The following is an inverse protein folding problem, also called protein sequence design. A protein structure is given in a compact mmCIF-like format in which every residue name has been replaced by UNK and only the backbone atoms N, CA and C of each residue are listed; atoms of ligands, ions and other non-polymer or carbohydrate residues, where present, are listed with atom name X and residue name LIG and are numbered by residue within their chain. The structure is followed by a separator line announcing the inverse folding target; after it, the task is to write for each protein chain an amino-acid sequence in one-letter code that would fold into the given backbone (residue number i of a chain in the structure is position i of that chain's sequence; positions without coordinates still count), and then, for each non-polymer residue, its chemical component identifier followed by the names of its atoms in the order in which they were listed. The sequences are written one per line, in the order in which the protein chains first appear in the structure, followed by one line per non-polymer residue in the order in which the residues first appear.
data_IF_337254882371
#
_entry.id   IF_337254882371
#
_cell.length_a   1.000
_cell.length_b   1.000
_cell.length_c   1.000
_cell.angle_alpha   90.00
_cell.angle_beta   90.00
_cell.angle_gamma   90.00
#
_symmetry.space_group_name_H-M   'P 1'
#
loop_
_entity.id
_entity.type
_entity.pdbx_description
1 polymer ?
#
# COMPACT_ATOMS: atom_id res chain seq x y z
N UNK A 1 80.33 -0.65 78.73
CA UNK A 1 80.78 -1.03 77.38
C UNK A 1 79.55 -1.24 76.62
N UNK A 2 78.82 -0.31 76.86
CA UNK A 2 78.99 1.33 75.77
C UNK A 2 79.47 0.58 74.12
N UNK A 3 78.54 1.37 73.46
CA UNK A 3 78.48 1.28 71.89
C UNK A 3 78.25 -0.28 72.04
N UNK A 4 77.11 -0.83 71.38
CA UNK A 4 76.84 -0.79 70.02
C UNK A 4 74.63 -0.86 70.09
N UNK A 5 74.00 0.15 70.87
CA UNK A 5 73.37 0.63 71.20
C UNK A 5 72.41 1.36 70.12
N UNK A 6 73.06 1.63 69.03
CA UNK A 6 72.36 2.77 67.73
C UNK A 6 72.08 1.73 66.82
N UNK A 7 71.74 0.72 66.54
CA UNK A 7 71.73 0.20 65.17
C UNK A 7 70.83 -0.97 64.94
N UNK A 8 70.13 -1.37 66.29
CA UNK A 8 68.79 -2.39 66.53
C UNK A 8 67.57 -1.48 66.69
N UNK A 9 67.90 -0.05 67.01
CA UNK A 9 66.54 0.74 67.13
C UNK A 9 65.43 0.72 65.76
N UNK A 10 65.67 0.86 64.75
CA UNK A 10 64.98 0.64 63.51
C UNK A 10 64.33 -0.46 62.69
N UNK A 11 64.45 -1.25 62.83
CA UNK A 11 63.92 -2.77 62.67
C UNK A 11 63.03 -3.82 62.84
N UNK A 12 62.09 -3.13 64.15
CA UNK A 12 60.87 -3.73 64.77
C UNK A 12 59.91 -2.74 64.76
N UNK A 13 59.47 -2.49 63.38
CA UNK A 13 58.06 -1.84 63.13
C UNK A 13 56.88 -2.40 63.02
N UNK A 14 57.23 -3.76 62.74
CA UNK A 14 56.38 -4.95 61.95
C UNK A 14 55.84 -6.44 63.46
N UNK A 15 55.03 -6.41 63.60
CA UNK A 15 53.92 -7.04 64.00
C UNK A 15 53.73 -7.46 65.70
N UNK A 16 52.41 -7.39 65.67
CA UNK A 16 52.05 -7.76 66.86
C UNK A 16 51.08 -6.45 67.07
N UNK A 17 49.90 -6.29 66.75
CA UNK A 17 48.76 -6.77 67.00
C UNK A 17 47.75 -6.59 67.99
N UNK A 18 47.17 -5.90 68.16
CA UNK A 18 45.82 -5.94 69.38
C UNK A 18 44.81 -5.26 69.01
N UNK A 19 43.86 -5.24 68.20
CA UNK A 19 42.43 -5.46 68.93
C UNK A 19 41.61 -4.94 69.29
N UNK A 20 41.10 -3.82 68.15
CA UNK A 20 39.51 -3.11 68.83
C UNK A 20 39.30 -3.59 67.44
N UNK A 21 37.94 -4.19 67.77
CA UNK A 21 36.65 -4.77 66.62
C UNK A 21 36.09 -3.78 66.59
N UNK A 22 36.17 -3.01 65.13
CA UNK A 22 35.47 -2.21 64.47
C UNK A 22 33.99 -3.52 64.59
N UNK A 23 33.11 -2.56 65.80
CA UNK A 23 31.70 -2.58 65.03
C UNK A 23 31.40 -2.81 63.74
N UNK A 24 31.05 -4.09 63.47
CA UNK A 24 29.90 -3.80 62.32
C UNK A 24 28.68 -2.90 62.12
N UNK A 25 28.44 -2.14 61.64
CA UNK A 25 27.30 -1.66 61.36
C UNK A 25 26.46 -2.22 60.39
N UNK A 26 25.25 -2.68 60.67
CA UNK A 26 24.49 -3.87 59.95
C UNK A 26 23.56 -3.19 58.62
N UNK A 27 24.68 -1.81 58.44
CA UNK A 27 24.34 -1.32 57.41
C UNK A 27 25.17 -1.18 56.02
N UNK A 28 25.69 -1.80 55.04
CA UNK A 28 25.74 -2.11 53.97
C UNK A 28 24.78 -1.69 53.34
N UNK A 29 24.93 -0.53 52.70
CA UNK A 29 23.51 0.20 51.95
C UNK A 29 24.13 -0.76 50.13
N UNK A 30 23.20 -1.60 50.40
CA UNK A 30 23.48 -1.97 48.38
C UNK A 30 23.84 -1.33 47.27
N UNK A 31 24.68 -0.96 46.72
CA UNK A 31 24.80 0.50 45.67
C UNK A 31 23.50 0.14 44.87
N UNK A 32 23.02 1.51 44.75
CA UNK A 32 21.94 1.82 43.99
C UNK A 32 21.66 0.91 42.51
N UNK A 33 21.46 -0.49 42.17
CA UNK A 33 21.28 -1.11 40.78
C UNK A 33 20.04 -0.39 39.77
N UNK A 34 20.08 -0.05 39.03
CA UNK A 34 19.11 0.88 38.03
C UNK A 34 19.29 -0.44 36.61
N UNK A 35 17.81 -0.55 36.12
CA UNK A 35 17.43 -1.51 34.97
C UNK A 35 16.95 -0.59 33.38
N UNK A 36 17.11 -1.16 32.87
CA UNK A 36 16.00 -0.23 31.43
C UNK A 36 15.92 -1.85 30.53
N UNK A 37 14.57 -1.15 30.50
CA UNK A 37 13.14 -1.97 29.58
C UNK A 37 13.38 -1.58 28.40
N UNK A 38 13.34 -2.00 26.91
CA UNK A 38 12.38 -1.70 25.72
C UNK A 38 11.12 -2.38 25.70
N UNK A 39 10.68 -0.84 25.77
CA UNK A 39 8.96 -1.28 26.17
C UNK A 39 8.07 -1.31 24.84
N UNK A 40 8.84 -0.91 23.78
CA UNK A 40 8.53 -0.77 22.24
C UNK A 40 8.30 -1.96 21.55
N UNK A 41 9.43 -3.39 22.21
CA UNK A 41 9.50 -4.05 22.10
C UNK A 41 9.41 -5.15 22.78
N UNK A 42 8.74 -4.77 23.54
CA UNK A 42 7.85 -6.16 25.09
C UNK A 42 6.94 -5.90 24.13
N UNK A 43 6.03 -4.61 23.94
CA UNK A 43 4.57 -4.53 23.52
C UNK A 43 4.77 -5.16 21.88
N UNK A 44 5.05 -5.24 21.56
CA UNK A 44 5.32 -5.68 19.76
C UNK A 44 5.68 -7.61 20.33
N UNK A 45 6.39 -7.98 21.28
CA UNK A 45 6.38 -8.68 21.69
C UNK A 45 5.25 -9.83 22.32
N UNK A 46 3.98 -8.84 23.16
CA UNK A 46 3.58 -9.49 23.69
C UNK A 46 2.43 -10.27 22.85
N UNK A 47 1.60 -11.58 23.75
CA UNK A 47 1.03 -12.46 22.97
C UNK A 47 -0.32 -11.74 22.47
N UNK A 48 -1.43 -10.87 23.33
CA UNK A 48 -1.98 -10.08 22.50
C UNK A 48 -1.61 -8.83 21.57
N UNK A 49 -0.83 -8.88 21.33
CA UNK A 49 -0.34 -7.48 20.47
C UNK A 49 -0.55 -8.00 18.67
N UNK A 50 -0.68 -9.10 18.40
CA UNK A 50 -1.90 -9.35 16.73
C UNK A 50 -2.98 -8.86 17.00
N UNK A 51 -3.58 -9.27 17.80
CA UNK A 51 -5.15 -8.64 18.09
C UNK A 51 -5.12 -7.62 18.42
N UNK A 52 -4.55 -6.58 19.17
CA UNK A 52 -4.42 -5.29 19.05
C UNK A 52 -4.55 -4.60 18.11
N UNK A 53 -3.12 -5.45 17.44
CA UNK A 53 -2.93 -4.66 15.85
C UNK A 53 -4.14 -4.56 14.69
N UNK A 54 -4.91 -5.92 14.95
CA UNK A 54 -5.99 -6.07 13.97
C UNK A 54 -6.96 -5.07 14.09
N UNK A 55 -7.00 -4.86 15.66
CA UNK A 55 -8.77 -3.89 16.15
C UNK A 55 -8.33 -2.65 15.66
N UNK A 56 -6.85 -2.40 15.72
CA UNK A 56 -6.32 -0.68 15.03
C UNK A 56 -6.88 -0.52 13.67
N UNK A 57 -6.73 -1.47 13.01
CA UNK A 57 -6.39 -1.74 11.90
C UNK A 57 -7.86 -1.25 11.03
N UNK A 58 -8.51 -2.19 12.03
CA UNK A 58 -10.20 -2.55 11.80
C UNK A 58 -10.94 -1.14 12.39
N UNK A 59 -10.63 -0.43 13.24
CA UNK A 59 -10.70 0.96 13.39
C UNK A 59 -10.45 2.04 12.47
N UNK A 60 -9.56 2.17 12.15
CA UNK A 60 -8.90 2.76 10.96
C UNK A 60 -9.97 2.62 9.68
N UNK A 61 -10.37 1.56 9.45
CA UNK A 61 -10.83 1.05 8.09
C UNK A 61 -12.64 1.29 8.81
N UNK A 62 -12.64 1.75 9.44
CA UNK A 62 -14.51 1.61 10.25
C UNK A 62 -14.61 3.40 10.19
N UNK A 63 -13.47 4.21 10.71
CA UNK A 63 -13.55 5.61 10.37
C UNK A 63 -13.35 5.59 9.32
N UNK A 64 -12.51 5.32 8.15
CA UNK A 64 -12.78 5.65 6.42
C UNK A 64 -13.96 5.55 5.77
N UNK A 65 -14.62 4.08 6.13
CA UNK A 65 -15.50 3.56 5.56
C UNK A 65 -16.74 5.06 5.82
N UNK A 66 -17.04 5.24 7.17
CA UNK A 66 -17.72 6.35 7.91
C UNK A 66 -17.45 7.86 6.77
N UNK A 67 -16.59 8.36 6.91
CA UNK A 67 -16.22 9.44 6.07
C UNK A 67 -16.80 9.29 5.09
N UNK A 68 -16.51 8.18 3.90
CA UNK A 68 -16.47 7.90 2.50
C UNK A 68 -18.59 7.88 2.48
N UNK A 69 -19.14 6.98 3.41
CA UNK A 69 -20.06 7.06 3.57
C UNK A 69 -21.14 8.96 3.58
N UNK A 70 -20.54 9.44 4.18
CA UNK A 70 -20.92 10.48 4.44
C UNK A 70 -20.99 11.45 3.25
N UNK A 71 -19.60 11.22 2.31
CA UNK A 71 -19.26 11.85 1.01
C UNK A 71 -20.17 11.23 -0.22
N UNK A 72 -20.05 9.75 -0.05
CA UNK A 72 -21.74 9.30 -1.01
C UNK A 72 -22.87 9.90 -0.79
N UNK A 73 -23.19 10.08 0.75
CA UNK A 73 -24.69 10.56 1.07
C UNK A 73 -24.87 11.66 0.35
N UNK A 74 -23.84 12.48 1.01
CA UNK A 74 -23.79 13.95 0.33
C UNK A 74 -24.08 14.11 -1.13
N UNK A 75 -23.28 13.39 -1.81
CA UNK A 75 -23.03 13.39 -3.43
C UNK A 75 -24.43 12.82 -3.55
N UNK A 76 -25.22 12.18 -3.16
CA UNK A 76 -26.49 11.33 -3.95
C UNK A 76 -27.68 12.50 -3.49
N UNK A 77 -27.54 13.21 -2.31
CA UNK A 77 -28.86 14.25 -1.90
C UNK A 77 -28.59 14.91 -2.61
N UNK A 78 -27.17 15.61 -3.16
CA UNK A 78 -27.34 16.74 -4.12
C UNK A 78 -27.33 16.85 -5.28
N UNK A 79 -27.32 15.08 -5.96
CA UNK A 79 -28.22 14.48 -7.39
C UNK A 79 -29.73 14.54 -7.58
N UNK A 80 -30.14 13.88 -6.28
CA UNK A 80 -31.53 13.93 -6.29
C UNK A 80 -32.60 15.27 -6.09
N UNK A 81 -31.81 16.49 -5.45
CA UNK A 81 -31.97 17.62 -5.62
C UNK A 81 -31.85 18.24 -6.96
N UNK A 82 -30.90 18.34 -7.58
CA UNK A 82 -31.24 18.49 -8.55
C UNK A 82 -31.81 17.58 -9.69
N UNK A 83 -32.16 15.92 -9.97
CA UNK A 83 -32.91 16.05 -10.19
C UNK A 83 -34.94 16.30 -10.30
N UNK A 84 -34.84 17.15 -8.93
CA UNK A 84 -36.25 16.87 -8.11
C UNK A 84 -36.28 18.61 -9.21
N UNK A 85 -35.58 19.68 -9.34
CA UNK A 85 -35.42 20.68 -10.16
C UNK A 85 -35.34 20.26 -11.67
N UNK A 86 -35.21 19.44 -12.31
CA UNK A 86 -35.25 19.16 -13.44
C UNK A 86 -36.72 18.48 -13.94
N UNK A 87 -37.33 17.93 -12.90
CA UNK A 87 -38.29 17.22 -12.70
C UNK A 87 -39.43 18.46 -13.01
N UNK A 88 -39.03 19.08 -11.87
CA UNK A 88 -40.04 20.29 -11.85
C UNK A 88 -39.99 21.14 -12.56
N UNK A 89 -39.20 21.49 -13.61
CA UNK A 89 -38.67 22.12 -14.57
C UNK A 89 -38.99 21.58 -15.80
N UNK A 90 -39.80 20.37 -15.62
CA UNK A 90 -41.41 19.79 -17.24
C UNK A 90 -40.57 19.80 -18.75
N UNK A 91 -39.57 18.87 -18.78
CA UNK A 91 -39.33 18.68 -20.50
C UNK A 91 -38.88 17.22 -20.56
N UNK A 92 -38.95 16.35 -19.80
CA UNK A 92 -38.00 15.19 -19.78
C UNK A 92 -37.89 14.10 -20.97
N UNK A 93 -38.88 13.80 -21.67
CA UNK A 93 -38.66 13.14 -23.68
C UNK A 93 -38.32 13.67 -24.61
N UNK A 94 -38.67 14.79 -24.60
CA UNK A 94 -38.13 15.26 -25.89
C UNK A 94 -36.55 15.32 -25.95
N UNK A 95 -36.21 16.04 -25.07
CA UNK A 95 -35.27 16.92 -24.32
C UNK A 95 -33.72 15.64 -24.51
N UNK A 96 -33.95 14.73 -23.73
CA UNK A 96 -33.52 13.44 -23.79
C UNK A 96 -32.66 12.79 -25.37
N UNK A 97 -33.86 13.10 -26.52
CA UNK A 97 -33.38 12.43 -27.25
C UNK A 97 -32.41 13.71 -28.34
N UNK A 98 -32.73 15.40 -28.25
CA UNK A 98 -32.03 15.90 -28.31
C UNK A 98 -30.61 16.12 -27.80
N UNK A 99 -30.38 15.50 -26.70
CA UNK A 99 -28.94 15.60 -26.39
C UNK A 99 -28.48 14.29 -26.49
N UNK A 100 -28.97 13.43 -26.63
CA UNK A 100 -28.44 11.97 -26.89
C UNK A 100 -27.99 12.07 -28.42
N UNK A 101 -28.65 12.96 -29.20
CA UNK A 101 -28.39 13.03 -30.59
C UNK A 101 -27.05 13.78 -30.88
N UNK A 102 -26.77 15.23 -30.20
CA UNK A 102 -25.87 16.13 -29.92
C UNK A 102 -24.73 14.75 -29.50
N UNK A 103 -24.49 14.93 -28.40
CA UNK A 103 -23.46 13.63 -27.77
C UNK A 103 -23.11 12.75 -29.11
N UNK A 104 -24.02 12.06 -29.42
CA UNK A 104 -23.66 11.00 -30.85
C UNK A 104 -23.09 11.69 -31.78
N UNK A 105 -23.47 12.91 -32.41
CA UNK A 105 -22.94 13.50 -33.12
C UNK A 105 -21.26 13.67 -33.14
N UNK A 106 -21.24 14.09 -31.47
CA UNK A 106 -19.69 14.49 -31.29
C UNK A 106 -18.71 13.54 -31.25
N UNK A 107 -19.21 12.20 -30.85
CA UNK A 107 -18.65 11.49 -30.69
C UNK A 107 -18.64 10.55 -31.96
N UNK A 108 -18.88 10.85 -33.05
CA UNK A 108 -19.07 10.49 -34.23
C UNK A 108 -17.49 11.04 -34.88
N UNK A 109 -17.66 12.46 -34.34
CA UNK A 109 -16.88 13.58 -35.07
C UNK A 109 -15.20 13.40 -34.46
N UNK A 110 -15.37 13.03 -33.12
CA UNK A 110 -14.03 12.60 -32.88
C UNK A 110 -13.44 11.24 -32.40
N UNK A 111 -14.44 10.66 -33.51
CA UNK A 111 -14.04 9.22 -33.90
C UNK A 111 -13.60 9.56 -35.45
N UNK A 112 -14.09 10.16 -35.68
CA UNK A 112 -13.56 10.28 -37.17
C UNK A 112 -12.52 11.12 -37.54
N UNK A 113 -12.10 11.69 -36.37
CA UNK A 113 -10.57 12.41 -36.44
C UNK A 113 -9.49 11.09 -36.26
N UNK A 114 -10.21 10.48 -34.71
CA UNK A 114 -8.84 9.43 -34.16
C UNK A 114 -9.09 8.31 -35.22
N UNK A 115 -9.72 8.04 -36.51
CA UNK A 115 -9.79 7.13 -37.66
C UNK A 115 -8.68 7.92 -38.51
N UNK A 116 -9.28 8.79 -38.49
CA UNK A 116 -8.18 9.60 -39.97
C UNK A 116 -6.86 10.05 -39.18
N UNK A 117 -6.04 9.90 -37.67
CA UNK A 117 -5.17 10.37 -36.79
C UNK A 117 -4.23 8.86 -37.50
N UNK A 118 -5.02 7.82 -37.02
CA UNK A 118 -4.88 6.58 -37.04
C UNK A 118 -4.62 5.75 -38.61
N UNK A 119 -5.32 6.55 -39.61
CA UNK A 119 -4.98 6.09 -40.85
C UNK A 119 -3.37 6.73 -41.16
N UNK A 120 -3.15 8.05 -40.92
CA UNK A 120 -2.10 8.50 -41.25
C UNK A 120 -0.99 7.74 -40.48
N UNK A 121 -0.72 7.55 -38.90
CA UNK A 121 0.35 7.03 -38.39
C UNK A 121 0.52 5.39 -38.68
N UNK A 122 -0.50 4.52 -39.81
CA UNK A 122 -0.23 3.66 -40.21
C UNK A 122 0.80 3.27 -41.27
N UNK A 123 1.04 4.29 -41.92
CA UNK A 123 1.79 4.55 -43.00
C UNK A 123 3.44 4.59 -42.26
N UNK A 124 3.31 5.11 -40.81
CA UNK A 124 4.56 4.82 -40.54
C UNK A 124 4.59 4.10 -39.75
N UNK A 125 4.26 3.35 -39.14
CA UNK A 125 3.97 1.90 -38.63
C UNK A 125 4.61 1.01 -39.50
N UNK A 126 3.97 0.74 -40.43
CA UNK A 126 4.55 -0.18 -42.05
C UNK A 126 5.70 0.01 -42.19
N UNK A 127 5.97 1.21 -42.36
CA UNK A 127 7.71 1.66 -42.60
C UNK A 127 8.84 1.31 -41.52
N UNK A 128 8.12 1.68 -40.46
CA UNK A 128 9.11 0.82 -39.08
C UNK A 128 9.49 -0.32 -39.48
N UNK A 129 8.11 -1.15 -39.52
CA UNK A 129 8.29 -2.85 -39.43
C UNK A 129 8.88 -3.16 -40.55
N UNK A 130 9.03 -2.59 -41.56
CA UNK A 130 9.03 -3.40 -42.78
C UNK A 130 10.49 -3.75 -43.26
N UNK A 131 11.46 -3.51 -42.42
CA UNK A 131 13.13 -4.14 -42.50
C UNK A 131 12.59 -5.07 -41.70
N UNK A 132 12.17 -5.32 -40.46
CA UNK A 132 12.34 -6.18 -39.49
C UNK A 132 11.23 -7.77 -40.05
N UNK A 133 10.31 -7.24 -41.01
CA UNK A 133 9.68 -8.21 -41.32
C UNK A 133 10.64 -8.69 -42.74
N UNK A 134 11.14 -8.10 -42.90
CA UNK A 134 11.58 -8.57 -44.32
C UNK A 134 13.04 -9.88 -43.83
N UNK A 135 13.29 -9.08 -42.57
CA UNK A 135 14.72 -10.05 -42.38
C UNK A 135 14.27 -10.96 -41.40
N UNK A 136 12.16 -11.30 -41.05
CA UNK A 136 11.82 -12.49 -40.67
C UNK A 136 11.78 -13.35 -41.97
N UNK A 137 11.33 -12.85 -42.80
CA UNK A 137 11.32 -13.59 -43.99
C UNK A 137 12.87 -13.89 -44.71
N UNK A 138 13.62 -13.61 -44.55
CA UNK A 138 15.00 -13.73 -44.77
C UNK A 138 15.37 -15.02 -44.17
N UNK A 139 15.46 -14.55 -42.57
CA UNK A 139 15.62 -16.07 -41.28
C UNK A 139 15.33 -16.96 -41.63
N UNK A 140 14.00 -17.37 -42.61
CA UNK A 140 13.65 -18.49 -42.45
C UNK A 140 13.70 -18.94 -43.79
N UNK A 141 13.73 -18.17 -44.99
CA UNK A 141 13.60 -18.34 -46.69
C UNK A 141 14.81 -19.46 -46.97
N UNK A 142 16.22 -19.80 -46.68
CA UNK A 142 17.03 -20.64 -47.08
C UNK A 142 16.71 -22.09 -45.79
N UNK A 143 16.24 -21.76 -44.55
CA UNK A 143 15.84 -23.37 -43.84
C UNK A 143 15.07 -24.16 -44.38
N UNK A 144 13.87 -23.23 -45.07
CA UNK A 144 12.48 -24.05 -45.44
C UNK A 144 12.66 -24.35 -46.89
N UNK A 145 13.71 -23.87 -48.18
CA UNK A 145 13.88 -24.27 -48.84
C UNK A 145 14.42 -25.10 -48.52
N UNK A 146 15.58 -25.65 -48.06
CA UNK A 146 16.49 -26.64 -47.60
C UNK A 146 15.56 -27.72 -47.34
N UNK A 147 14.58 -27.86 -46.57
CA UNK A 147 14.23 -28.95 -46.17
C UNK A 147 12.62 -29.12 -47.17
N UNK A 148 12.20 -28.28 -48.14
CA UNK A 148 11.78 -28.68 -49.07
C UNK A 148 12.14 -29.57 -50.16
N UNK A 149 13.51 -28.77 -50.87
CA UNK A 149 14.74 -29.90 -51.51
C UNK A 149 14.75 -31.21 -50.76
N UNK A 150 14.64 -31.57 -49.80
CA UNK A 150 15.47 -32.72 -49.04
C UNK A 150 14.01 -33.79 -49.06
N UNK A 151 12.88 -33.31 -48.80
CA UNK A 151 11.53 -33.87 -48.85
C UNK A 151 10.97 -34.08 -50.52
N UNK A 152 11.79 -33.45 -51.13
CA UNK A 152 11.50 -33.96 -53.19
C UNK A 152 12.17 -34.92 -53.61
N UNK A 153 14.00 -34.56 -53.16
CA UNK A 153 14.65 -35.37 -53.77
C UNK A 153 15.36 -36.46 -53.70
N UNK A 154 15.12 -36.97 -52.09
CA UNK A 154 15.90 -38.31 -51.81
C UNK A 154 14.74 -39.04 -51.52
N UNK A 155 15.05 -40.68 -51.87
CA UNK A 155 14.41 -41.66 -51.15
C UNK A 155 14.35 -42.14 -49.79
N UNK A 156 13.56 -41.48 -49.25
CA UNK A 156 14.08 -41.91 -47.51
C UNK A 156 12.76 -43.03 -47.14
N UNK A 157 13.18 -43.40 -45.85
CA UNK A 157 11.95 -44.08 -45.00
C UNK A 157 11.13 -43.00 -44.84
N UNK A 158 10.10 -44.26 -44.23
CA UNK A 158 8.29 -43.21 -43.74
C UNK A 158 8.93 -42.62 -42.64
N UNK A 159 9.91 -43.17 -41.52
CA UNK A 159 10.04 -42.18 -40.48
C UNK A 159 10.74 -40.83 -40.58
N UNK A 160 11.67 -41.40 -41.40
CA UNK A 160 12.76 -40.15 -41.95
C UNK A 160 11.83 -39.15 -42.76
N UNK A 161 10.88 -39.24 -43.55
CA UNK A 161 9.92 -38.27 -44.19
C UNK A 161 9.38 -37.60 -42.94
N UNK A 162 8.50 -37.97 -42.19
CA UNK A 162 7.79 -37.55 -40.96
C UNK A 162 8.49 -36.93 -40.11
N UNK A 163 9.48 -36.97 -39.63
CA UNK A 163 10.65 -36.17 -39.20
C UNK A 163 10.94 -34.93 -40.11
N UNK A 164 11.22 -34.93 -41.31
CA UNK A 164 11.04 -33.81 -41.72
C UNK A 164 10.09 -32.81 -41.90
N UNK A 165 8.92 -33.55 -42.60
CA UNK A 165 7.28 -33.02 -42.14
C UNK A 165 7.23 -31.66 -40.45
N UNK A 166 7.69 -32.62 -39.79
CA UNK A 166 7.92 -32.17 -38.65
C UNK A 166 8.49 -30.84 -38.19
N UNK A 167 9.94 -31.46 -38.49
CA UNK A 167 11.25 -30.40 -38.42
C UNK A 167 10.56 -28.83 -39.23
N UNK A 168 9.74 -29.10 -40.91
CA UNK A 168 8.92 -28.26 -41.49
C UNK A 168 7.94 -27.54 -40.49
N UNK A 169 6.79 -27.98 -40.50
CA UNK A 169 5.93 -27.58 -39.86
C UNK A 169 6.10 -26.57 -38.36
N UNK A 170 7.23 -27.44 -37.37
CA UNK A 170 7.94 -26.44 -36.52
C UNK A 170 8.25 -25.07 -36.83
N UNK A 171 9.18 -24.86 -37.62
CA UNK A 171 9.86 -23.48 -38.84
C UNK A 171 8.79 -23.02 -39.19
N UNK A 172 7.53 -23.66 -39.69
CA UNK A 172 6.59 -22.57 -40.48
C UNK A 172 5.79 -22.08 -39.10
N UNK A 173 5.95 -22.88 -38.06
CA UNK A 173 4.94 -22.22 -36.41
C UNK A 173 5.83 -20.86 -36.19
N UNK A 174 7.14 -21.35 -36.09
CA UNK A 174 8.48 -20.23 -35.47
C UNK A 174 8.28 -19.08 -36.11
N UNK A 175 7.94 -19.32 -37.87
CA UNK A 175 8.02 -18.17 -38.43
C UNK A 175 6.64 -17.28 -38.30
N UNK A 176 5.93 -17.92 -37.80
CA UNK A 176 4.20 -17.38 -38.13
C UNK A 176 4.36 -16.55 -36.88
N UNK A 177 4.91 -17.05 -35.39
CA UNK A 177 5.12 -16.56 -34.37
C UNK A 177 6.07 -15.13 -34.61
N UNK A 178 7.29 -15.68 -35.01
CA UNK A 178 8.27 -13.85 -35.39
C UNK A 178 7.08 -13.06 -36.24
N UNK A 179 6.75 -13.03 -37.22
CA UNK A 179 6.00 -12.52 -37.68
C UNK A 179 4.73 -11.51 -36.76
N UNK A 180 4.01 -12.49 -36.24
CA UNK A 180 3.18 -11.76 -35.05
C UNK A 180 3.48 -10.92 -34.20
N UNK A 181 5.37 -11.20 -33.68
CA UNK A 181 5.52 -10.56 -32.68
C UNK A 181 5.69 -9.12 -33.53
N UNK A 182 6.41 -9.00 -34.62
CA UNK A 182 6.37 -7.92 -35.49
C UNK A 182 5.21 -6.95 -35.68
N UNK A 183 4.29 -7.62 -36.01
CA UNK A 183 2.75 -7.39 -35.71
C UNK A 183 2.23 -6.41 -34.55
N UNK A 184 2.59 -7.00 -33.40
CA UNK A 184 2.42 -7.02 -32.17
C UNK A 184 2.93 -5.59 -31.75
N UNK A 185 4.52 -5.81 -32.00
CA UNK A 185 5.24 -4.44 -32.00
C UNK A 185 4.44 -2.98 -33.18
N UNK A 186 4.39 -3.11 -34.04
CA UNK A 186 3.25 -2.17 -34.76
C UNK A 186 2.12 -1.78 -34.26
N UNK A 187 1.58 -2.61 -32.99
CA UNK A 187 0.06 -1.98 -32.95
C UNK A 187 0.28 -1.28 -31.59
N UNK A 188 1.07 -1.89 -31.34
CA UNK A 188 2.03 -1.22 -29.47
C UNK A 188 2.52 0.09 -30.00
N UNK A 189 3.13 -0.02 -30.73
CA UNK A 189 3.67 1.22 -30.99
C UNK A 189 2.91 2.07 -31.61
N UNK A 190 1.86 1.84 -32.44
CA UNK A 190 0.47 2.99 -33.18
C UNK A 190 -0.27 3.09 -31.42
N UNK A 191 -0.40 2.25 -30.69
CA UNK A 191 -1.44 2.53 -29.67
C UNK A 191 -0.56 3.66 -29.03
N UNK A 192 1.11 3.21 -28.57
CA UNK A 192 1.08 4.18 -27.70
C UNK A 192 1.18 5.67 -28.33
N UNK A 193 1.22 6.06 -29.92
CA UNK A 193 1.22 7.16 -30.43
C UNK A 193 -0.22 7.81 -30.14
N UNK A 194 -1.35 6.93 -30.33
CA UNK A 194 -2.89 7.40 -30.17
C UNK A 194 -3.22 7.52 -28.89
N UNK A 195 -2.72 7.49 -27.61
CA UNK A 195 -2.84 7.14 -26.46
C UNK A 195 -3.63 8.55 -25.82
N UNK A 196 -2.30 9.46 -25.94
CA UNK A 196 -2.70 10.85 -25.85
C UNK A 196 -3.64 11.44 -26.51
N UNK A 197 -3.78 11.27 -27.87
CA UNK A 197 -4.71 11.62 -28.71
C UNK A 197 -6.77 11.05 -28.40
N UNK A 198 -6.51 10.15 -28.05
CA UNK A 198 -7.32 9.07 -27.82
C UNK A 198 -8.09 9.93 -26.14
N UNK A 199 -6.62 10.29 -25.04
CA UNK A 199 -7.45 10.31 -23.49
C UNK A 199 -7.89 12.11 -23.88
N UNK A 200 -7.14 12.92 -24.74
CA UNK A 200 -7.41 14.79 -25.32
C UNK A 200 -8.80 14.22 -25.77
N UNK A 201 -9.30 13.23 -26.61
CA UNK A 201 -10.67 13.34 -27.23
C UNK A 201 -11.76 12.78 -26.34
N UNK A 202 -11.38 12.36 -25.37
CA UNK A 202 -11.91 11.45 -23.79
C UNK A 202 -12.41 12.81 -23.12
N UNK A 203 -11.03 13.39 -22.81
CA UNK A 203 -11.80 14.79 -21.65
C UNK A 203 -12.21 16.01 -22.69
N UNK A 204 -12.04 15.71 -24.47
CA UNK A 204 -12.97 16.78 -25.18
C UNK A 204 -14.45 16.49 -24.78
N UNK A 205 -14.81 15.08 -24.78
CA UNK A 205 -16.18 14.76 -24.77
C UNK A 205 -17.06 14.61 -23.51
N UNK A 206 -16.47 14.63 -22.54
CA UNK A 206 -16.16 14.94 -20.99
C UNK A 206 -16.74 15.94 -20.66
N UNK A 207 -15.91 17.33 -21.37
CA UNK A 207 -15.73 18.85 -21.40
C UNK A 207 -17.84 19.28 -21.77
N UNK A 208 -17.25 18.17 -23.04
CA UNK A 208 -18.84 18.91 -23.91
C UNK A 208 -20.38 18.28 -23.45
N UNK A 209 -20.16 17.06 -22.64
CA UNK A 209 -21.66 16.88 -21.88
C UNK A 209 -21.43 17.85 -20.96
N UNK A 210 -20.45 18.23 -20.08
CA UNK A 210 -20.77 18.80 -18.83
C UNK A 210 -21.07 20.68 -19.27
N UNK A 211 -21.18 21.27 -20.28
CA UNK A 211 -21.16 22.16 -21.18
C UNK A 211 -22.41 21.93 -21.76
N UNK A 212 -22.84 20.84 -22.68
CA UNK A 212 -24.26 20.56 -22.78
C UNK A 212 -25.07 20.89 -21.86
N UNK A 213 -25.15 20.24 -20.78
CA UNK A 213 -25.08 20.09 -19.73
C UNK A 213 -25.66 21.39 -18.92
N UNK A 214 -25.05 21.86 -19.00
CA UNK A 214 -24.79 23.64 -17.92
C UNK A 214 -25.71 24.33 -19.46
N UNK A 215 -25.60 24.55 -20.71
CA UNK A 215 -26.23 25.28 -21.32
C UNK A 215 -27.53 24.52 -21.21
N UNK A 216 -27.89 23.59 -20.82
CA UNK A 216 -28.97 23.52 -20.91
C UNK A 216 -29.93 24.31 -19.36
N UNK A 217 -29.40 24.04 -18.59
CA UNK A 217 -29.47 24.31 -17.45
C UNK A 217 -29.84 26.15 -17.24
N UNK A 218 -28.93 26.76 -18.27
CA UNK A 218 -28.89 28.29 -18.02
C UNK A 218 -30.00 28.60 -18.88
N UNK A 219 -30.40 28.02 -20.27
CA UNK A 219 -31.14 28.39 -20.87
C UNK A 219 -32.92 28.09 -20.32
N UNK A 220 -32.78 27.20 -19.20
CA UNK A 220 -33.89 26.81 -19.18
C UNK A 220 -34.41 27.98 -17.46
N UNK A 221 -33.24 28.10 -16.72
CA UNK A 221 -33.43 28.82 -15.79
C UNK A 221 -32.68 30.51 -15.67
N UNK A 222 -32.55 30.54 -16.77
CA UNK A 222 -31.55 32.22 -16.53
C UNK A 222 -30.42 32.16 -15.32
N UNK A 223 -30.03 31.19 -14.96
CA UNK A 223 -29.18 31.50 -13.66
C UNK A 223 -27.78 30.11 -14.53
N UNK A 224 -26.36 31.04 -14.21
CA UNK A 224 -25.11 30.46 -14.30
C UNK A 224 -24.63 29.38 -12.84
N UNK A 225 -24.41 28.97 -13.48
CA UNK A 225 -23.86 27.08 -12.56
C UNK A 225 -22.37 27.60 -11.92
N UNK A 226 -22.48 28.35 -11.69
CA UNK A 226 -20.91 29.51 -10.83
C UNK A 226 -21.28 29.44 -9.28
N UNK A 227 -22.66 29.32 -9.01
CA UNK A 227 -23.67 29.61 -7.37
C UNK A 227 -23.73 28.35 -6.62
N UNK A 228 -22.81 28.31 -5.56
CA UNK A 228 -23.35 27.40 -4.30
C UNK A 228 -24.69 27.51 -4.19
N UNK A 229 -25.66 26.52 -4.67
CA UNK A 229 -26.56 26.18 -4.18
C UNK A 229 -27.09 25.59 -2.74
N UNK A 230 -28.05 25.66 -2.68
CA UNK A 230 -28.71 25.39 -1.25
C UNK A 230 -29.04 23.84 -0.78
N UNK A 231 -28.62 23.55 0.21
CA UNK A 231 -28.70 21.80 0.38
C UNK A 231 -30.09 21.52 0.91
N UNK A 232 -31.04 20.81 -0.25
CA UNK A 232 -32.05 20.22 -0.18
C UNK A 232 -31.72 19.28 1.39
N UNK A 233 -33.22 19.62 2.08
CA UNK A 233 -32.99 18.61 3.40
C UNK A 233 -33.83 17.27 3.75
N UNK A 234 -34.50 17.06 2.55
CA UNK A 234 -35.30 14.97 2.49
C UNK A 234 -34.08 14.59 1.99
N UNK A 235 -33.73 13.58 3.15
CA UNK A 235 -32.87 12.64 2.99
C UNK A 235 -32.01 12.83 3.79
N UNK A 236 -31.77 13.98 4.31
CA UNK A 236 -30.27 14.24 5.25
C UNK A 236 -30.62 13.31 6.52
N UNK A 237 -31.75 13.31 7.05
CA UNK A 237 -31.56 12.84 8.65
C UNK A 237 -32.08 11.44 8.30
N UNK A 238 -31.94 10.77 7.47
CA UNK A 238 -31.40 9.15 7.28
C UNK A 238 -30.43 9.48 7.74
N UNK A 239 -29.03 9.68 6.15
CA UNK A 239 -28.19 10.02 6.40
C UNK A 239 -27.38 10.41 7.90
N UNK A 240 -28.11 10.95 8.54
CA UNK A 240 -27.22 11.78 10.00
C UNK A 240 -27.78 10.42 11.12
N UNK A 241 -28.70 9.73 10.98
CA UNK A 241 -28.73 8.16 11.48
C UNK A 241 -27.81 7.74 11.18
N UNK A 242 -27.53 7.38 10.08
CA UNK A 242 -26.89 6.02 9.71
C UNK A 242 -25.36 6.64 10.22
N UNK A 243 -24.64 8.04 9.79
CA UNK A 243 -23.24 8.51 10.37
C UNK A 243 -23.52 8.21 12.44
N UNK A 244 -24.73 8.24 12.76
CA UNK A 244 -24.74 8.72 14.61
C UNK A 244 -24.60 7.01 14.61
N UNK A 245 -25.25 5.96 14.03
CA UNK A 245 -24.80 4.55 14.50
C UNK A 245 -23.36 4.11 14.05
N UNK A 246 -22.71 4.50 13.10
CA UNK A 246 -21.34 3.86 12.98
C UNK A 246 -20.34 4.86 13.45
N UNK A 247 -21.19 6.02 14.10
CA UNK A 247 -20.36 6.73 15.07
C UNK A 247 -20.00 6.02 16.52
N UNK A 248 -21.10 5.38 16.56
CA UNK A 248 -20.96 5.35 18.12
C UNK A 248 -20.53 3.26 18.39
N UNK A 249 -20.80 2.55 17.12
CA UNK A 249 -19.55 1.76 16.49
C UNK A 249 -18.46 1.80 16.79
N UNK A 250 -17.55 3.00 16.12
CA UNK A 250 -16.51 3.27 15.85
C UNK A 250 -16.13 3.55 17.85
N UNK A 251 -16.85 4.51 18.52
CA UNK A 251 -16.86 4.83 19.86
C UNK A 251 -16.27 3.25 20.64
N UNK A 252 -16.94 2.22 20.53
CA UNK A 252 -17.28 1.06 21.16
C UNK A 252 -15.56 0.43 20.69
N UNK A 253 -15.08 0.42 19.58
CA UNK A 253 -14.22 0.08 18.63
C UNK A 253 -13.16 0.16 19.63
N UNK A 254 -13.16 1.56 20.07
CA UNK A 254 -11.86 2.57 20.47
C UNK A 254 -11.55 2.31 21.90
N UNK A 255 -12.75 2.53 22.33
CA UNK A 255 -12.81 2.03 23.94
C UNK A 255 -12.25 0.71 24.32
N UNK A 256 -12.79 -0.46 23.55
CA UNK A 256 -12.10 -1.80 23.50
C UNK A 256 -10.31 -2.10 23.01
N UNK A 257 -9.90 -1.19 21.81
CA UNK A 257 -8.66 -0.96 21.67
C UNK A 257 -8.32 -0.39 22.53
N UNK A 258 -7.94 0.66 23.20
CA UNK A 258 -7.38 1.41 24.24
C UNK A 258 -7.41 0.46 25.49
N UNK A 259 -8.82 -0.30 25.62
CA UNK A 259 -8.73 -1.37 27.13
C UNK A 259 -7.67 -2.61 26.84
N UNK A 260 -7.57 -2.62 25.36
CA UNK A 260 -6.69 -3.87 25.01
C UNK A 260 -5.27 -3.45 25.03
N UNK A 261 -5.14 -2.37 24.67
CA UNK A 261 -4.36 -1.53 25.31
C UNK A 261 -3.35 -1.15 26.31
N UNK A 262 -4.33 -0.47 27.02
CA UNK A 262 -4.05 -0.76 28.76
C UNK A 262 -3.65 -2.28 29.81
N UNK A 263 -4.31 -3.15 29.08
CA UNK A 263 -4.21 -4.87 29.74
C UNK A 263 -2.82 -5.26 29.25
N UNK A 264 -2.11 -4.77 28.63
CA UNK A 264 -1.15 -5.01 27.57
C UNK A 264 0.00 -4.49 28.37
N UNK A 265 0.03 -2.95 28.21
CA UNK A 265 0.52 -2.19 29.27
C UNK A 265 0.71 -2.73 30.64
N UNK A 266 -0.18 -2.96 31.47
CA UNK A 266 -0.52 -3.74 32.80
C UNK A 266 -0.05 -5.01 33.37
N UNK A 267 -0.14 -5.81 31.96
CA UNK A 267 0.40 -7.29 31.91
C UNK A 267 2.57 -7.02 31.88
N UNK A 268 2.68 -6.24 31.07
CA UNK A 268 4.12 -5.61 30.80
C UNK A 268 4.85 -5.22 32.28
N UNK A 269 4.14 -4.28 32.99
CA UNK A 269 4.39 -3.90 33.78
C UNK A 269 3.97 -4.41 35.51
N UNK A 270 3.65 -5.72 35.58
CA UNK A 270 3.32 -6.75 36.57
C UNK A 270 4.71 -7.57 36.25
N UNK A 271 4.97 -7.54 34.84
CA UNK A 271 6.19 -8.74 34.44
C UNK A 271 7.19 -7.71 35.08
N UNK A 272 7.64 -6.76 34.94
CA UNK A 272 8.65 -6.23 35.46
C UNK A 272 9.04 -6.03 36.80
N UNK A 273 7.43 -6.25 37.70
CA UNK A 273 7.40 -5.85 39.09
C UNK A 273 8.19 -7.75 39.31
N UNK A 274 7.45 -8.57 39.10
CA UNK A 274 7.85 -9.92 39.16
C UNK A 274 9.09 -10.07 39.04
N UNK A 275 10.27 -9.37 38.07
CA UNK A 275 11.60 -9.64 37.90
C UNK A 275 12.13 -8.42 38.80
N UNK A 276 11.79 -7.65 39.15
CA UNK A 276 12.71 -6.74 39.99
C UNK A 276 12.38 -7.28 41.55
N UNK A 277 11.51 -8.20 42.28
CA UNK A 277 11.35 -8.89 42.88
C UNK A 277 12.76 -9.76 43.65
N UNK A 278 13.27 -10.62 42.76
CA UNK A 278 14.22 -10.86 42.76
C UNK A 278 15.74 -10.00 42.52
N UNK A 279 15.76 -9.55 41.56
CA UNK A 279 16.95 -8.18 41.23
C UNK A 279 17.43 -7.14 41.84
N UNK A 280 15.91 -6.79 42.61
CA UNK A 280 15.99 -5.63 43.52
C UNK A 280 16.69 -4.64 43.01
N UNK A 281 16.42 -3.99 41.98
CA UNK A 281 16.51 -2.36 41.30
C UNK A 281 15.88 -1.41 41.98
N UNK A 282 16.34 -0.45 42.18
CA UNK A 282 16.07 1.12 42.64
C UNK A 282 15.53 1.56 41.66
N UNK A 283 15.24 1.54 40.23
CA UNK A 283 14.56 2.80 39.26
C UNK A 283 15.20 1.35 37.80
N UNK A 284 13.74 1.36 37.30
CA UNK A 284 13.80 0.75 35.82
C UNK A 284 13.29 1.67 34.82
N UNK A 285 13.88 1.79 34.15
CA UNK A 285 13.58 3.11 33.22
C UNK A 285 13.21 2.58 32.05
N UNK A 286 12.23 3.12 30.89
CA UNK A 286 11.41 3.06 30.19
C UNK A 286 12.03 3.24 28.89
N UNK A 287 12.28 2.48 27.93
CA UNK A 287 13.30 3.40 26.34
C UNK A 287 14.18 4.80 26.42
N UNK A 288 15.20 4.47 27.90
CA UNK A 288 16.05 6.05 28.16
C UNK A 288 16.51 6.36 26.79
N UNK A 289 16.43 7.36 26.87
CA UNK A 289 17.25 8.05 25.81
C UNK A 289 18.71 9.00 26.03
N UNK A 290 19.01 8.67 26.94
CA UNK A 290 20.49 8.78 27.13
C UNK A 290 21.37 7.40 27.30
N UNK A 291 22.69 7.72 27.57
CA UNK A 291 23.84 6.45 27.84
C UNK A 291 23.63 6.33 29.20
N UNK A 292 23.12 5.50 29.76
CA UNK A 292 23.01 4.77 31.36
C UNK A 292 23.79 3.75 31.55
N UNK A 293 24.94 3.63 32.49
CA UNK A 293 25.06 2.26 33.29
C UNK A 293 23.91 2.06 34.18
N UNK A 294 23.23 0.36 33.32
CA UNK A 294 22.13 -0.14 34.14
C UNK A 294 22.18 -1.47 33.03
N UNK A 295 21.62 -2.39 33.95
CA UNK A 295 20.95 -3.93 33.44
C UNK A 295 20.03 -3.48 32.48
N UNK A 296 20.07 -4.18 31.01
CA UNK A 296 19.41 -4.49 30.62
C UNK A 296 18.04 -5.97 30.70
N UNK A 297 17.42 -5.38 31.26
CA UNK A 297 16.37 -7.00 31.38
C UNK A 297 15.20 -7.11 30.60
N UNK A 298 15.37 -6.71 29.03
CA UNK A 298 14.12 -6.37 28.11
C UNK A 298 13.81 -7.71 27.78
N UNK A 299 14.62 -9.02 27.44
CA UNK A 299 15.13 -10.41 27.77
C UNK A 299 13.75 -11.05 28.64
N UNK A 300 14.28 -10.84 30.25
CA UNK A 300 13.64 -11.28 31.06
C UNK A 300 13.11 -11.18 31.39
N UNK A 301 12.40 -9.86 31.34
CA UNK A 301 10.94 -9.59 31.45
C UNK A 301 9.74 -9.91 29.97
N UNK A 302 10.63 -10.40 28.81
CA UNK A 302 9.41 -10.90 27.55
C UNK A 302 9.47 -12.53 28.53
N UNK A 303 10.02 -12.77 28.66
CA UNK A 303 10.28 -14.80 29.28
C UNK A 303 8.77 -14.54 29.87
N UNK A 304 8.85 -13.34 31.04
CA UNK A 304 7.88 -13.63 32.42
C UNK A 304 6.12 -13.60 31.22
N UNK A 305 6.27 -12.22 30.01
CA UNK A 305 5.28 -11.68 29.96
C UNK A 305 4.60 -12.83 28.99
N UNK A 306 5.58 -13.58 28.34
CA UNK A 306 4.96 -14.81 26.99
C UNK A 306 4.56 -16.14 28.09
N UNK A 307 4.82 -15.80 29.96
CA UNK A 307 4.31 -17.06 30.98
C UNK A 307 2.93 -16.46 31.07
N UNK A 308 2.33 -15.38 30.31
CA UNK A 308 1.11 -14.58 30.96
C UNK A 308 -0.03 -15.84 30.17
N UNK A 309 -1.41 -16.42 31.21
CA UNK A 309 -2.45 -17.03 30.48
C UNK A 309 -3.42 -16.39 30.45
N UNK A 310 -3.97 -16.36 29.52
CA UNK A 310 -5.56 -15.95 29.28
C UNK A 310 -6.86 -16.81 29.35
#
# INVERSE_FOLDING_TARGET
MGRWLSLLLAGLLLLSGCGFSRWQLPFRQDKPRFAVVDWDRLVEQHPKYKEWQRRKEQLETAKWLRERQKENGQQQLALLGQMKKVREAGKGQFQSAQWSAQVAEKRAQEQDLLRKKRAALKEEAESRVKADRDAVEEKYRIPLFNLRLKLSSVKMSDEAQKALLQEQQELLDKRQKDRADVEAEKEQWLQQQMAADVAASQARLQAFSKELAGQVVQEQTGLSLTGKTPQNQEGQPELDKLLQSMDKEIQQQEDKEKQMREEIDSDILSAIKKVNLSRKYTLIFRNPRANISADDITDEVNTVVQQIVY
#
